data_IF_238011465366
#
_entry.id   IF_238011465366
#
_cell.length_a   1.000
_cell.length_b   1.000
_cell.length_c   1.000
_cell.angle_alpha   90.00
_cell.angle_beta   90.00
_cell.angle_gamma   90.00
#
_symmetry.space_group_name_H-M   'P 1'
#
loop_
_entity.id
_entity.type
_entity.pdbx_description
1 polymer ?
#
# COMPACT_ATOMS: atom_id res chain seq x y z
N UNK A 1 -32.50 17.88 56.53
CA UNK A 1 -33.59 17.93 55.33
C UNK A 1 -33.30 18.33 53.94
N UNK A 2 -32.62 17.03 53.67
CA UNK A 2 -33.67 15.84 52.54
C UNK A 2 -34.70 16.94 51.90
N UNK A 3 -34.15 17.31 50.53
CA UNK A 3 -34.55 17.26 49.14
C UNK A 3 -33.44 16.28 48.07
N UNK A 4 -33.51 14.78 47.93
CA UNK A 4 -34.22 14.62 46.85
C UNK A 4 -34.30 15.84 45.56
N UNK A 5 -33.66 15.35 44.38
CA UNK A 5 -33.24 14.28 43.57
C UNK A 5 -33.97 13.76 42.71
N UNK A 6 -34.06 14.94 41.63
CA UNK A 6 -34.10 14.51 40.40
C UNK A 6 -33.54 13.86 39.36
N UNK A 7 -33.70 12.41 39.25
CA UNK A 7 -32.68 11.86 38.03
C UNK A 7 -33.06 12.16 36.80
N UNK A 8 -32.06 12.78 36.66
CA UNK A 8 -32.03 13.11 34.28
C UNK A 8 -31.58 12.08 34.37
N UNK A 9 -32.48 10.74 33.81
CA UNK A 9 -31.95 9.85 32.83
C UNK A 9 -31.15 10.47 31.91
N UNK A 10 -29.95 9.90 30.99
CA UNK A 10 -29.41 10.29 30.00
C UNK A 10 -30.57 10.44 28.56
N UNK A 11 -30.64 11.67 28.15
CA UNK A 11 -31.31 12.05 27.10
C UNK A 11 -30.60 11.37 25.84
N UNK A 12 -31.98 10.32 25.71
CA UNK A 12 -31.18 9.84 24.24
C UNK A 12 -30.89 10.50 23.18
N UNK A 13 -29.76 10.45 22.59
CA UNK A 13 -29.36 11.65 21.55
C UNK A 13 -30.27 11.29 20.45
N UNK A 14 -31.01 12.27 20.21
CA UNK A 14 -32.13 12.29 18.83
C UNK A 14 -31.12 11.90 17.92
N UNK A 15 -31.37 11.10 17.05
CA UNK A 15 -30.93 11.45 15.49
C UNK A 15 -31.35 12.59 15.02
N UNK A 16 -32.56 13.50 15.02
CA UNK A 16 -32.32 14.84 14.35
C UNK A 16 -31.42 15.49 14.57
N UNK A 17 -30.12 15.62 15.67
CA UNK A 17 -29.24 16.08 15.98
C UNK A 17 -27.86 16.18 14.16
N UNK A 18 -27.83 14.79 13.78
CA UNK A 18 -27.02 14.48 12.71
C UNK A 18 -27.07 15.04 11.80
N UNK A 19 -28.39 15.51 11.03
CA UNK A 19 -28.75 16.21 9.99
C UNK A 19 -27.91 17.77 10.36
N UNK A 20 -28.62 18.13 11.35
CA UNK A 20 -28.45 19.58 11.83
C UNK A 20 -26.80 19.94 11.95
N UNK A 21 -26.10 18.80 12.18
CA UNK A 21 -24.48 18.73 12.27
C UNK A 21 -23.84 18.63 11.12
N UNK A 22 -24.25 17.97 10.39
CA UNK A 22 -23.81 17.22 8.60
C UNK A 22 -23.98 18.79 7.87
N UNK A 23 -25.05 19.77 8.00
CA UNK A 23 -25.24 20.79 7.66
C UNK A 23 -25.01 21.90 7.83
N UNK A 24 -23.94 22.00 9.44
CA UNK A 24 -23.23 23.32 10.24
C UNK A 24 -22.23 22.41 9.70
N UNK A 25 -21.21 21.08 9.04
CA UNK A 25 -20.79 20.80 9.05
C UNK A 25 -20.21 21.46 7.80
N UNK A 26 -19.09 22.94 7.39
CA UNK A 26 -18.69 23.19 5.87
C UNK A 26 -17.93 22.08 5.41
N UNK A 27 -18.74 20.84 4.75
CA UNK A 27 -18.08 20.56 3.50
C UNK A 27 -17.86 21.03 3.01
N UNK A 28 -16.65 21.32 2.81
CA UNK A 28 -15.94 21.96 1.32
C UNK A 28 -16.21 21.92 -0.19
N UNK A 29 -15.85 22.18 -1.17
CA UNK A 29 -16.29 21.70 -1.92
C UNK A 29 -15.46 20.79 -2.76
N UNK A 30 -16.36 20.45 -3.77
CA UNK A 30 -16.11 18.65 -4.02
C UNK A 30 -14.41 18.95 -4.87
N UNK A 31 -13.64 18.24 -4.39
CA UNK A 31 -12.16 18.06 -4.63
C UNK A 31 -11.77 18.52 -6.59
N UNK A 32 -10.48 18.85 -6.41
CA UNK A 32 -10.04 19.45 -7.88
C UNK A 32 -10.14 17.70 -8.46
N UNK A 33 -10.29 18.08 -9.93
CA UNK A 33 -9.89 17.10 -10.87
C UNK A 33 -8.04 16.76 -10.74
N UNK A 34 -7.51 17.55 -10.38
CA UNK A 34 -5.84 17.28 -10.41
C UNK A 34 -5.66 16.55 -9.01
N UNK A 35 -6.45 16.65 -7.98
CA UNK A 35 -6.27 15.95 -6.76
C UNK A 35 -6.82 14.60 -7.21
N UNK A 36 -8.10 14.34 -7.33
CA UNK A 36 -8.73 13.08 -7.82
C UNK A 36 -7.60 12.28 -8.87
N UNK A 37 -7.26 12.92 -9.85
CA UNK A 37 -5.96 12.29 -10.72
C UNK A 37 -4.76 11.58 -10.04
N UNK A 38 -4.21 12.60 -9.02
CA UNK A 38 -3.03 11.69 -8.04
C UNK A 38 -3.50 11.08 -7.12
N UNK A 39 -4.80 10.81 -6.83
CA UNK A 39 -5.31 9.84 -5.80
C UNK A 39 -5.80 8.45 -6.29
N UNK A 40 -6.25 8.79 -7.47
CA UNK A 40 -6.34 7.58 -8.28
C UNK A 40 -4.98 6.98 -9.20
N UNK A 41 -4.26 7.73 -9.43
CA UNK A 41 -2.88 7.17 -9.75
C UNK A 41 -2.19 6.78 -8.66
N UNK A 42 -2.23 6.97 -7.12
CA UNK A 42 -1.30 6.12 -5.93
C UNK A 42 -2.53 5.28 -6.12
N UNK A 43 -3.76 4.81 -6.23
CA UNK A 43 -4.40 3.40 -5.84
C UNK A 43 -4.09 2.60 -7.00
N UNK A 44 -3.99 3.07 -8.24
CA UNK A 44 -3.30 2.23 -9.61
C UNK A 44 -2.05 1.32 -8.96
N UNK A 45 -1.23 2.30 -9.02
CA UNK A 45 0.14 1.93 -8.48
C UNK A 45 0.35 1.05 -7.33
N UNK A 46 -0.34 1.24 -6.14
CA UNK A 46 -0.51 0.64 -5.25
C UNK A 46 -0.97 -0.60 -5.46
N UNK A 47 -2.33 -0.71 -6.03
CA UNK A 47 -2.50 -2.50 -6.35
C UNK A 47 -1.51 -2.74 -7.35
N UNK A 48 -1.26 -2.16 -8.23
CA UNK A 48 -0.49 -2.80 -9.06
C UNK A 48 1.04 -3.11 -8.40
N UNK A 49 1.59 -3.18 -7.62
CA UNK A 49 2.91 -3.21 -6.70
C UNK A 49 2.70 -4.05 -5.94
N UNK A 50 0.84 -4.01 -5.06
CA UNK A 50 1.15 -5.47 -4.29
C UNK A 50 0.57 -6.30 -4.94
N UNK A 51 0.29 -6.73 -6.35
CA UNK A 51 0.77 -7.70 -7.65
C UNK A 51 1.85 -7.88 -7.60
N UNK A 52 2.64 -7.04 -7.76
CA UNK A 52 4.08 -7.37 -8.16
C UNK A 52 4.65 -7.96 -6.98
N UNK A 53 4.58 -7.71 -5.42
CA UNK A 53 5.26 -8.00 -4.41
C UNK A 53 4.56 -9.21 -4.29
N UNK A 54 3.56 -9.86 -4.48
CA UNK A 54 3.16 -10.89 -4.13
C UNK A 54 3.74 -12.16 -5.49
N UNK A 55 3.60 -11.35 -6.86
CA UNK A 55 4.16 -12.62 -7.67
C UNK A 55 5.42 -13.04 -7.51
N UNK A 56 6.34 -12.00 -6.89
CA UNK A 56 7.55 -12.56 -6.33
C UNK A 56 7.83 -13.21 -4.71
N UNK A 57 6.86 -13.60 -4.68
CA UNK A 57 6.19 -14.48 -2.99
C UNK A 57 7.02 -15.62 -3.14
N UNK A 58 7.57 -16.73 -2.81
CA UNK A 58 7.94 -18.04 -2.63
C UNK A 58 9.32 -18.09 -3.68
N UNK A 59 9.50 -17.01 -4.14
CA UNK A 59 10.87 -17.31 -4.71
C UNK A 59 12.00 -17.04 -3.86
N UNK A 60 12.73 -18.03 -3.07
CA UNK A 60 14.54 -17.54 -2.11
C UNK A 60 14.96 -16.70 -2.50
N UNK A 61 15.57 -16.04 -1.71
CA UNK A 61 16.24 -14.53 -1.79
C UNK A 61 17.72 -14.97 -2.27
N UNK A 62 18.29 -15.19 -3.35
CA UNK A 62 19.47 -15.46 -3.09
C UNK A 62 20.84 -14.89 -2.78
N UNK A 63 20.46 -13.41 -1.87
CA UNK A 63 21.49 -12.73 -1.18
C UNK A 63 20.46 -12.12 0.26
N UNK A 64 21.10 -11.56 1.25
CA UNK A 64 20.86 -11.08 1.98
C UNK A 64 20.29 -9.65 1.38
N UNK A 65 20.83 -9.11 0.12
CA UNK A 65 20.49 -8.07 -0.24
C UNK A 65 18.98 -8.35 -1.14
N UNK A 66 18.65 -9.28 -1.86
CA UNK A 66 17.35 -9.62 -2.19
C UNK A 66 16.21 -9.74 -1.17
N UNK A 67 16.43 -10.59 0.08
CA UNK A 67 15.91 -10.53 0.97
C UNK A 67 15.20 -9.24 1.91
N UNK A 68 16.32 -8.15 1.67
CA UNK A 68 15.76 -7.04 2.34
C UNK A 68 15.10 -6.02 1.15
N UNK A 69 15.44 -6.29 0.06
CA UNK A 69 14.71 -5.66 -1.13
C UNK A 69 13.10 -5.79 -0.88
N UNK A 70 12.96 -6.94 -0.68
CA UNK A 70 11.78 -7.81 -0.65
C UNK A 70 11.04 -7.16 0.53
N UNK A 71 12.04 -7.21 1.74
CA UNK A 71 10.95 -6.49 2.70
C UNK A 71 10.30 -4.64 2.78
N UNK A 72 11.43 -4.18 2.41
CA UNK A 72 11.78 -2.91 2.22
C UNK A 72 10.21 -2.54 1.71
N UNK A 73 10.40 -3.15 -0.11
CA UNK A 73 9.39 -2.89 -1.00
C UNK A 73 8.05 -3.13 -0.22
N UNK A 74 8.04 -4.24 0.47
CA UNK A 74 6.41 -4.57 1.25
C UNK A 74 6.19 -3.89 2.39
N UNK A 75 7.20 -3.30 3.34
CA UNK A 75 6.69 -2.53 4.05
C UNK A 75 6.38 -0.32 3.28
N UNK A 76 7.17 -0.57 2.23
CA UNK A 76 6.66 0.73 1.72
C UNK A 76 5.50 0.31 1.11
N UNK A 77 4.60 -0.81 0.19
CA UNK A 77 3.64 -0.49 0.12
C UNK A 77 2.52 -0.70 1.46
N UNK A 78 2.98 -1.00 2.48
CA UNK A 78 1.94 -0.96 3.62
C UNK A 78 1.79 0.55 4.31
N UNK A 79 3.21 1.60 3.81
CA UNK A 79 3.29 2.79 4.26
C UNK A 79 2.26 3.44 2.96
N UNK A 80 1.72 3.11 1.80
CA UNK A 80 1.39 3.39 0.48
C UNK A 80 -0.28 3.28 1.19
N UNK A 81 -0.55 2.09 1.54
CA UNK A 81 -2.01 1.63 1.95
C UNK A 81 -2.34 2.71 3.08
N UNK A 82 -1.35 3.24 4.27
CA UNK A 82 -1.74 3.88 5.05
C UNK A 82 -1.82 5.24 4.84
N UNK A 83 -1.29 5.57 3.83
CA UNK A 83 -1.21 6.83 3.16
C UNK A 83 -2.61 6.78 2.56
N UNK A 84 -3.15 6.20 1.79
CA UNK A 84 -4.37 5.88 1.04
C UNK A 84 -5.76 5.80 1.81
N UNK A 85 -5.28 4.95 2.87
CA UNK A 85 -6.96 4.93 3.79
C UNK A 85 -6.80 6.53 4.67
N UNK A 86 -5.86 7.39 4.43
CA UNK A 86 -5.86 8.80 5.19
C UNK A 86 -6.32 9.55 3.96
N UNK A 87 -6.11 9.45 2.99
CA UNK A 87 -6.00 10.45 1.88
C UNK A 87 -7.76 10.80 1.92
N UNK A 88 -8.74 11.70 1.65
CA UNK A 88 -10.01 12.66 1.56
C UNK A 88 -10.08 11.55 -0.25
N UNK A 89 -11.51 11.11 0.34
CA UNK A 89 -12.49 10.36 -1.02
C UNK A 89 -11.94 9.18 -1.68
N UNK A 90 -10.52 8.65 -0.92
CA UNK A 90 -10.39 7.23 -1.08
C UNK A 90 -11.10 6.33 -0.94
N UNK A 91 -10.82 5.31 -1.92
CA UNK A 91 -11.88 4.11 -2.09
C UNK A 91 -11.09 2.92 -0.48
N UNK A 92 -10.30 3.47 -0.46
CA UNK A 92 -9.60 2.45 0.95
C UNK A 92 -10.15 2.72 2.31
N UNK A 93 -11.09 3.49 2.11
CA UNK A 93 -11.78 3.73 3.63
C UNK A 93 -13.20 4.33 3.66
N UNK A 94 -14.38 3.78 4.06
CA UNK A 94 -15.40 4.24 4.01
C UNK A 94 -15.49 5.48 4.90
N UNK A 95 -15.75 6.64 5.34
CA UNK A 95 -15.67 7.76 5.71
C UNK A 95 -17.08 8.48 5.97
N UNK A 96 -17.56 8.67 7.70
CA UNK A 96 -19.14 9.35 7.04
C UNK A 96 -18.36 10.75 7.06
N UNK A 97 -17.41 11.19 7.48
CA UNK A 97 -17.38 12.74 6.90
C UNK A 97 -15.73 12.81 6.19
N UNK A 98 -15.21 13.50 5.44
CA UNK A 98 -14.17 13.58 4.79
C UNK A 98 -12.83 14.21 5.81
N UNK A 99 -12.23 13.44 6.13
CA UNK A 99 -10.86 14.72 7.27
C UNK A 99 -9.75 14.77 6.10
N UNK A 100 -9.46 16.23 6.14
CA UNK A 100 -8.64 16.41 5.25
C UNK A 100 -7.46 17.06 6.26
N UNK A 101 -6.52 16.19 6.35
CA UNK A 101 -5.28 16.03 7.22
C UNK A 101 -3.99 15.85 6.88
N UNK A 102 -3.33 16.85 5.47
CA UNK A 102 -2.06 17.19 5.00
C UNK A 102 -1.15 16.60 5.82
N UNK A 103 -1.23 16.92 6.85
CA UNK A 103 -0.08 17.34 7.97
C UNK A 103 0.09 15.72 8.11
N UNK A 104 -0.42 14.78 8.54
CA UNK A 104 -0.60 13.44 9.12
C UNK A 104 -0.30 12.65 7.40
N UNK A 105 -0.35 12.91 6.49
CA UNK A 105 0.03 12.71 5.03
C UNK A 105 1.46 12.74 5.03
N UNK A 106 2.00 13.93 5.61
CA UNK A 106 3.11 14.45 5.72
C UNK A 106 3.94 13.29 6.21
N UNK A 107 3.57 12.97 7.27
CA UNK A 107 4.60 11.72 8.42
C UNK A 107 4.64 10.25 7.71
N UNK A 108 3.88 10.00 6.75
CA UNK A 108 3.81 8.97 6.22
C UNK A 108 4.54 9.39 4.86
N UNK A 109 4.22 10.53 4.04
CA UNK A 109 5.12 10.49 3.04
C UNK A 109 6.77 10.71 3.25
N UNK A 110 7.02 11.13 4.21
CA UNK A 110 8.48 11.06 4.68
C UNK A 110 9.06 9.85 5.24
N UNK A 111 8.25 8.85 5.94
CA UNK A 111 8.60 7.40 6.03
C UNK A 111 8.79 6.51 4.69
N UNK A 112 7.89 7.05 3.81
CA UNK A 112 8.40 6.57 2.59
C UNK A 112 9.42 6.99 1.64
N UNK A 113 9.82 8.16 2.28
CA UNK A 113 11.11 8.67 1.30
C UNK A 113 12.20 8.12 1.97
N UNK A 114 12.27 8.21 3.34
CA UNK A 114 13.42 7.50 3.53
C UNK A 114 13.31 6.05 3.87
N UNK A 115 12.21 5.19 3.82
CA UNK A 115 12.30 3.68 2.86
C UNK A 115 12.90 4.01 1.37
N UNK A 116 12.68 4.85 0.82
CA UNK A 116 13.05 4.43 -0.54
C UNK A 116 15.03 4.90 -0.33
N UNK A 117 14.96 5.63 0.25
CA UNK A 117 16.60 6.15 0.45
C UNK A 117 17.21 4.87 1.12
N UNK A 118 16.47 4.20 2.25
CA UNK A 118 17.33 3.15 2.64
C UNK A 118 17.41 1.61 1.49
N UNK A 119 16.19 1.40 1.27
CA UNK A 119 15.94 0.39 0.19
C UNK A 119 16.92 0.74 -1.26
N UNK A 120 16.96 1.95 -1.31
CA UNK A 120 18.58 2.10 -2.42
C UNK A 120 19.90 1.80 -1.73
N UNK A 121 19.89 2.49 -1.02
CA UNK A 121 21.28 2.45 -0.41
C UNK A 121 21.58 0.90 -0.23
N UNK A 122 21.07 0.08 0.33
CA UNK A 122 21.23 -1.65 0.64
C UNK A 122 20.96 -2.08 -0.54
N UNK A 123 20.21 -2.36 -1.17
CA UNK A 123 19.45 -2.60 -2.35
C UNK A 123 19.77 -2.73 -3.88
N UNK A 124 19.83 -1.64 -3.96
CA UNK A 124 19.98 -1.19 -5.79
C UNK A 124 21.88 -0.75 -5.66
N UNK A 125 22.17 0.38 -5.12
CA UNK A 125 23.46 1.08 -4.93
C UNK A 125 24.74 -0.01 -5.30
N UNK A 126 25.00 -0.09 -6.74
CA UNK A 126 26.30 -0.86 -6.82
C UNK A 126 27.52 -0.48 -5.96
N UNK A 127 28.15 -1.44 -5.22
CA UNK A 127 29.16 -1.26 -4.29
C UNK A 127 29.75 -2.26 -4.67
N UNK A 128 31.46 -1.82 -3.94
CA UNK A 128 31.99 -3.81 -3.74
C UNK A 128 31.50 -4.14 -2.28
N UNK A 129 31.94 -5.79 -2.31
CA UNK A 129 30.69 -6.45 -1.59
C UNK A 129 31.93 -6.12 0.37
N UNK A 130 33.04 -5.97 -0.06
CA UNK A 130 33.62 -5.48 1.55
C UNK A 130 32.57 -3.72 1.69
N UNK A 131 32.37 -2.82 1.03
CA UNK A 131 32.00 -1.97 1.21
C UNK A 131 30.37 -2.10 1.79
N UNK A 132 29.68 -3.44 0.90
CA UNK A 132 28.12 -3.86 1.16
C UNK A 132 28.02 -4.32 3.31
N UNK A 133 29.01 -5.11 2.85
CA UNK A 133 29.26 -5.92 4.24
C UNK A 133 29.34 -4.70 5.52
N UNK A 134 30.32 -3.35 5.07
CA UNK A 134 30.27 -2.20 6.25
C UNK A 134 28.74 -1.69 6.06
N UNK A 135 28.47 -1.39 5.06
CA UNK A 135 27.01 -0.76 5.26
C UNK A 135 26.40 -1.33 5.89
N UNK A 136 26.06 -2.64 5.34
CA UNK A 136 24.88 -3.42 6.63
C UNK A 136 25.42 -3.77 8.15
N UNK A 137 26.67 -3.97 8.60
CA UNK A 137 26.92 -4.02 9.73
C UNK A 137 26.98 -2.83 10.35
N UNK A 138 26.86 -1.40 10.07
CA UNK A 138 26.70 0.01 10.37
C UNK A 138 25.08 0.34 10.75
N UNK A 139 24.13 -0.51 10.00
CA UNK A 139 23.09 -0.65 9.43
C UNK A 139 22.06 -1.17 11.00
N UNK A 140 22.93 -2.34 11.07
CA UNK A 140 22.61 -3.37 12.32
C UNK A 140 23.18 -2.45 13.00
N UNK A 141 24.23 -2.01 14.06
CA UNK A 141 24.61 -1.29 14.92
C UNK A 141 24.20 -0.26 15.35
N UNK A 142 23.40 0.14 14.08
CA UNK A 142 22.59 1.76 14.53
C UNK A 142 21.15 0.79 15.13
N UNK A 143 20.87 -0.08 15.06
CA UNK A 143 19.19 -0.61 15.24
C UNK A 143 20.08 -1.10 16.96
N UNK A 144 20.78 -1.66 17.04
CA UNK A 144 20.85 -2.37 18.35
C UNK A 144 21.31 -1.12 18.94
N UNK A 145 22.13 -0.27 18.61
CA UNK A 145 22.02 0.85 19.65
C UNK A 145 21.10 1.63 20.28
N UNK A 146 20.06 2.01 18.97
CA UNK A 146 19.11 2.65 19.67
C UNK A 146 18.24 1.89 20.06
N UNK A 147 17.75 0.56 20.21
CA UNK A 147 16.97 -0.42 20.74
C UNK A 147 17.57 -0.45 22.29
N UNK A 148 19.09 -0.53 22.52
CA UNK A 148 19.20 -0.97 23.73
C UNK A 148 19.35 0.82 24.05
N UNK A 149 18.99 1.86 23.77
CA UNK A 149 18.88 3.21 24.54
C UNK A 149 17.19 3.44 24.66
N UNK A 150 16.30 2.79 24.24
CA UNK A 150 15.29 2.62 24.46
C UNK A 150 14.59 1.47 25.43
N UNK A 151 15.50 0.28 25.59
CA UNK A 151 15.03 -0.27 26.88
C UNK A 151 16.04 -0.16 28.01
N UNK A 152 16.96 0.65 27.97
CA UNK A 152 17.61 1.30 29.30
C UNK A 152 16.52 2.66 30.00
N UNK A 153 15.84 3.37 28.45
CA UNK A 153 15.09 4.20 29.52
C UNK A 153 13.64 3.44 29.83
N UNK A 154 13.65 2.75 29.66
CA UNK A 154 12.24 1.54 30.38
C UNK A 154 13.05 0.73 31.38
N UNK A 155 14.28 0.52 32.33
CA UNK A 155 14.86 0.31 32.99
C UNK A 155 14.74 -1.34 32.46
N UNK A 156 14.51 -1.82 31.30
CA UNK A 156 14.83 -3.73 31.07
C UNK A 156 16.60 -3.68 30.44
N UNK A 157 16.94 -4.06 31.73
CA UNK A 157 18.29 -3.99 31.66
C UNK A 157 19.12 -5.11 31.17
N UNK A 158 17.62 -6.20 31.13
CA UNK A 158 18.01 -7.91 30.43
C UNK A 158 18.23 -7.73 28.57
N UNK A 159 17.31 -7.12 28.51
CA UNK A 159 17.24 -6.85 27.17
C UNK A 159 17.89 -6.01 26.15
N UNK A 160 18.53 -5.35 27.38
CA UNK A 160 19.73 -4.46 27.21
C UNK A 160 20.91 -5.06 26.92
N UNK A 161 21.12 -5.85 27.93
CA UNK A 161 22.55 -6.38 27.58
C UNK A 161 22.95 -7.69 26.90
N UNK A 162 21.48 -8.64 26.31
CA UNK A 162 21.69 -9.08 25.31
C UNK A 162 22.41 -8.48 23.89
N UNK A 163 21.47 -7.21 23.55
CA UNK A 163 22.15 -6.23 22.76
C UNK A 163 23.21 -5.48 22.49
N UNK A 164 23.43 -5.37 23.54
CA UNK A 164 25.04 -4.69 23.86
C UNK A 164 26.02 -5.92 23.91
N UNK A 165 26.32 -6.86 23.36
CA UNK A 165 26.82 -8.51 23.52
C UNK A 165 26.70 -8.64 21.51
N UNK A 166 25.37 -8.09 21.16
CA UNK A 166 25.57 -7.88 19.60
C UNK A 166 26.10 -6.84 19.13
N UNK A 167 26.12 -5.67 19.36
CA UNK A 167 26.29 -4.31 18.90
C UNK A 167 28.25 -4.65 19.03
N UNK A 168 28.70 -4.85 20.43
CA UNK A 168 30.20 -5.37 20.10
C UNK A 168 30.64 -6.05 19.33
N UNK A 169 30.14 -7.39 18.85
CA UNK A 169 30.43 -8.22 17.78
C UNK A 169 30.22 -7.34 16.37
N UNK A 170 29.39 -6.47 16.45
CA UNK A 170 29.20 -5.48 14.83
C UNK A 170 30.67 -4.64 15.05
N UNK A 171 30.51 -4.09 16.18
CA UNK A 171 31.97 -3.15 16.22
C UNK A 171 33.03 -3.70 15.78
N UNK A 172 33.16 -5.00 16.07
CA UNK A 172 34.70 -5.81 15.72
C UNK A 172 34.74 -5.76 14.28
N UNK A 173 33.45 -6.64 13.68
CA UNK A 173 33.64 -6.36 12.39
C UNK A 173 33.57 -5.32 11.60
N UNK A 174 33.18 -4.18 12.17
CA UNK A 174 33.69 -2.48 11.53
C UNK A 174 35.12 -1.85 11.74
N UNK A 175 35.62 -2.64 12.68
CA UNK A 175 36.96 -2.52 13.08
C UNK A 175 37.87 -3.31 12.02
N UNK A 176 37.17 -4.30 12.31
CA UNK A 176 38.35 -5.20 11.05
C UNK A 176 38.13 -5.32 9.69
N UNK A 177 36.80 -4.55 9.34
CA UNK A 177 36.72 -4.67 7.33
C UNK A 177 37.71 -3.84 7.20
N UNK A 178 38.18 -4.18 6.36
CA UNK A 178 39.40 -3.18 5.46
C UNK A 178 38.90 -1.86 4.68
N UNK A 179 37.36 -2.00 4.50
CA UNK A 179 37.00 -0.60 3.96
C UNK A 179 36.99 -0.10 5.06
N UNK A 180 37.18 -0.24 6.24
CA UNK A 180 37.25 1.05 7.64
C UNK A 180 38.35 1.96 6.99
N UNK A 181 39.24 2.12 6.67
CA UNK A 181 40.43 2.56 6.17
C UNK A 181 40.49 3.97 4.54
N UNK A 182 39.31 3.18 3.84
CA UNK A 182 38.92 4.45 3.44
C UNK A 182 37.99 5.17 3.58
N UNK A 183 37.38 5.24 4.71
CA UNK A 183 36.62 6.21 5.46
C UNK A 183 36.93 6.89 6.17
N UNK A 184 36.58 8.25 6.25
CA UNK A 184 37.54 9.39 7.10
C UNK A 184 37.41 9.60 8.70
N UNK A 185 38.37 9.61 9.03
CA UNK A 185 38.97 9.29 10.56
C UNK A 185 37.71 9.95 10.96
N UNK A 186 37.35 11.34 11.01
CA UNK A 186 36.23 11.88 11.70
C UNK A 186 35.21 11.69 12.08
N UNK A 187 34.42 10.51 11.14
CA UNK A 187 33.77 10.08 11.13
C UNK A 187 33.68 8.32 11.56
N UNK A 188 35.17 7.67 12.06
CA UNK A 188 34.96 6.97 12.81
C UNK A 188 34.17 6.64 13.87
N UNK A 189 34.50 7.99 14.71
CA UNK A 189 33.64 7.59 16.08
C UNK A 189 31.81 7.22 15.85
N UNK A 190 31.71 8.30 15.54
CA UNK A 190 30.02 8.18 14.93
C UNK A 190 29.45 6.86 14.63
N UNK A 191 30.12 5.98 13.71
CA UNK A 191 29.77 4.72 12.65
C UNK A 191 30.06 3.74 14.37
N UNK A 192 31.09 3.95 14.83
CA UNK A 192 31.59 3.13 15.33
C UNK A 192 30.38 2.89 17.05
N UNK A 193 30.12 4.35 17.26
CA UNK A 193 29.15 4.36 18.36
C UNK A 193 27.60 3.89 17.52
N UNK A 194 27.67 3.88 16.47
CA UNK A 194 25.84 3.50 16.04
C UNK A 194 25.03 4.59 15.93
N UNK A 195 25.52 5.84 16.05
CA UNK A 195 24.98 6.93 16.12
C UNK A 195 24.17 7.21 14.49
N UNK A 196 24.41 7.06 13.52
CA UNK A 196 24.07 6.87 12.15
C UNK A 196 23.81 5.24 11.46
N UNK A 197 22.86 5.60 10.68
CA UNK A 197 23.01 3.70 10.33
C UNK A 197 23.54 4.33 8.69
N UNK A 198 23.98 5.14 8.05
CA UNK A 198 24.06 5.36 6.81
C UNK A 198 25.69 6.27 6.84
N UNK A 199 26.21 6.07 6.08
CA UNK A 199 27.51 6.44 5.82
C UNK A 199 27.86 7.51 4.80
N UNK A 200 27.01 7.65 4.09
CA UNK A 200 26.50 9.11 3.13
C UNK A 200 25.65 9.52 4.06
N UNK A 201 25.31 11.06 4.11
CA UNK A 201 24.28 11.78 3.87
C UNK A 201 23.27 10.98 3.41
N UNK A 202 21.87 11.08 3.92
CA UNK A 202 20.65 11.14 3.16
C UNK A 202 20.49 11.57 2.12
N UNK A 203 20.53 13.28 1.93
CA UNK A 203 20.52 14.20 0.61
C UNK A 203 21.15 13.11 -0.51
N UNK A 204 22.33 12.94 -0.25
CA UNK A 204 23.52 12.09 -1.33
C UNK A 204 22.57 11.01 -1.78
N UNK A 205 22.41 10.28 -0.96
CA UNK A 205 21.82 8.71 -1.28
C UNK A 205 20.49 9.03 -1.84
N UNK A 206 19.64 9.97 -1.59
CA UNK A 206 18.32 10.18 -2.34
C UNK A 206 18.57 10.66 -3.55
N UNK A 207 19.58 11.90 -3.79
CA UNK A 207 20.52 12.12 -5.39
C UNK A 207 20.48 10.92 -6.17
N UNK A 208 21.15 10.08 -5.46
CA UNK A 208 21.64 8.58 -6.06
C UNK A 208 20.47 7.42 -6.55
N UNK A 209 19.30 7.35 -5.32
CA UNK A 209 17.97 7.17 -5.65
C UNK A 209 16.98 8.05 -6.79
N UNK A 210 17.47 8.88 -7.40
CA UNK A 210 16.45 9.67 -8.13
C UNK A 210 15.62 10.79 -7.87
N UNK A 211 16.08 11.60 -6.67
CA UNK A 211 15.57 12.63 -6.02
C UNK A 211 15.93 13.59 -6.06
N UNK A 212 15.36 14.33 -6.96
CA UNK A 212 16.23 15.80 -7.26
C UNK A 212 16.76 16.59 -5.82
N UNK A 213 18.19 16.76 -5.65
CA UNK A 213 18.53 17.33 -4.15
C UNK A 213 17.74 18.41 -3.39
N UNK A 214 17.01 19.53 -4.37
CA UNK A 214 16.36 20.23 -3.90
C UNK A 214 15.20 20.39 -3.71
N UNK A 215 14.30 19.79 -4.43
CA UNK A 215 13.50 18.66 -4.20
C UNK A 215 13.59 18.14 -2.88
N UNK A 216 14.26 17.27 -2.73
CA UNK A 216 14.50 16.30 -1.33
C UNK A 216 14.49 17.12 -0.65
N UNK A 217 15.69 18.81 -0.51
CA UNK A 217 15.59 19.27 0.84
C UNK A 217 14.32 20.08 0.96
N UNK A 218 13.71 20.66 0.18
CA UNK A 218 12.86 21.15 0.59
C UNK A 218 11.47 20.53 1.10
N UNK A 219 11.03 18.89 0.49
CA UNK A 219 10.00 18.48 1.04
C UNK A 219 11.06 17.96 2.27
N UNK A 220 11.84 17.29 2.41
CA UNK A 220 12.18 17.33 3.82
C UNK A 220 12.15 17.72 4.91
N UNK A 221 12.27 19.60 4.68
CA UNK A 221 12.06 20.33 5.53
C UNK A 221 10.83 20.66 5.73
N UNK A 222 9.77 20.41 5.08
CA UNK A 222 8.53 20.72 5.01
C UNK A 222 8.15 19.70 5.88
N UNK A 223 7.58 18.66 5.21
CA UNK A 223 7.39 17.06 5.91
C UNK A 223 8.20 17.16 7.70
N UNK A 224 9.45 17.18 8.10
CA UNK A 224 10.19 17.13 9.17
C UNK A 224 9.10 18.18 9.93
N UNK A 225 8.86 19.46 9.78
CA UNK A 225 8.31 20.25 10.51
C UNK A 225 6.64 19.73 11.33
N UNK A 226 5.95 18.67 10.09
CA UNK A 226 4.82 18.40 10.78
C UNK A 226 5.13 17.15 11.46
N UNK A 227 6.05 16.13 10.99
CA UNK A 227 6.29 15.29 12.20
C UNK A 227 6.89 15.72 13.24
N UNK A 228 7.43 16.39 13.58
CA UNK A 228 8.16 16.96 15.00
C UNK A 228 7.48 18.51 15.48
N UNK A 229 6.10 18.08 15.08
CA UNK A 229 5.27 19.22 15.49
C UNK A 229 5.60 20.99 15.55
N UNK A 230 7.00 21.38 15.09
CA UNK A 230 7.72 22.26 14.66
C UNK A 230 6.67 23.59 14.45
N UNK A 231 7.15 24.80 14.51
CA UNK A 231 6.58 26.22 14.73
C UNK A 231 5.89 26.16 12.85
N UNK A 232 6.41 25.51 12.26
CA UNK A 232 5.78 25.95 10.26
C UNK A 232 4.43 25.01 10.48
N UNK A 233 4.20 24.00 11.06
CA UNK A 233 3.05 23.01 11.12
C UNK A 233 1.79 23.79 11.98
N UNK A 234 2.28 24.28 12.39
CA UNK A 234 0.63 24.45 13.39
C UNK A 234 0.58 26.66 13.52
N UNK A 235 1.52 27.43 13.32
CA UNK A 235 1.45 28.87 13.30
C UNK A 235 0.64 29.41 12.83
N UNK A 236 0.24 28.95 11.26
CA UNK A 236 -0.57 29.64 10.54
C UNK A 236 -2.14 29.15 10.31
N UNK A 237 -2.63 27.88 11.94
CA UNK A 237 -4.15 27.81 11.61
C UNK A 237 -4.47 28.80 12.19
N UNK A 238 -5.60 28.68 11.86
CA UNK A 238 -6.65 29.74 11.90
C UNK A 238 -6.29 31.36 11.69
N UNK A 239 -5.14 31.43 11.00
CA UNK A 239 -4.39 32.84 10.24
C UNK A 239 -5.56 33.33 9.04
N UNK A 240 -5.99 34.58 8.60
CA UNK A 240 -6.43 35.30 7.81
C UNK A 240 -6.53 34.93 6.32
N UNK A 241 -6.60 34.08 5.78
CA UNK A 241 -6.75 33.29 4.03
C UNK A 241 -5.56 32.58 4.14
N UNK A 242 -5.46 31.78 5.56
CA UNK A 242 -4.92 30.60 5.47
C UNK A 242 -5.56 29.35 5.87
N UNK A 243 -6.30 28.70 5.44
CA UNK A 243 -7.52 27.72 5.66
C UNK A 243 -6.40 26.53 6.19
N UNK A 244 -5.70 26.01 6.27
CA UNK A 244 -4.74 24.97 6.26
C UNK A 244 -4.78 24.50 7.83
N UNK A 245 -4.33 23.39 8.06
CA UNK A 245 -4.43 22.54 9.44
C UNK A 245 -5.62 22.40 10.14
N UNK A 246 -6.83 22.68 9.72
CA UNK A 246 -8.09 22.58 10.37
C UNK A 246 -9.04 21.15 10.57
N UNK A 247 -8.72 19.96 9.64
CA UNK A 247 -9.28 18.93 8.88
C UNK A 247 -10.35 19.39 8.16
N UNK A 248 -10.72 20.63 7.42
CA UNK A 248 -11.46 20.92 6.61
C UNK A 248 -10.78 20.97 5.13
N UNK A 249 -11.84 20.67 4.27
CA UNK A 249 -11.28 20.85 2.71
C UNK A 249 -10.84 22.80 2.48
N UNK A 250 -9.44 22.77 2.41
CA UNK A 250 -9.19 24.15 1.61
C UNK A 250 -8.06 23.74 0.39
N UNK A 251 -7.83 24.96 0.20
CA UNK A 251 -7.02 24.99 -1.54
C UNK A 251 -5.20 24.07 -1.13
N UNK A 252 -5.01 25.03 0.21
CA UNK A 252 -3.57 24.65 0.73
C UNK A 252 -3.61 22.39 1.19
N UNK A 253 -4.52 22.34 1.72
CA UNK A 253 -4.96 20.78 2.08
C UNK A 253 -4.86 20.31 1.12
N UNK A 254 -5.85 20.71 0.19
CA UNK A 254 -5.81 19.69 -1.54
C UNK A 254 -4.30 19.86 -2.22
N UNK A 255 -3.76 20.73 -1.49
CA UNK A 255 -2.19 20.96 -2.83
C UNK A 255 -1.42 20.24 -1.84
N UNK A 256 -1.26 20.19 -1.03
CA UNK A 256 -0.32 19.62 0.35
C UNK A 256 -0.81 18.04 -0.07
N UNK A 257 -1.83 17.42 0.35
CA UNK A 257 -2.10 16.16 0.05
C UNK A 257 -1.59 15.70 -1.04
N UNK A 258 -2.01 16.45 -2.19
CA UNK A 258 -1.61 15.90 -3.75
C UNK A 258 -0.17 15.90 -4.13
N UNK A 259 0.66 16.44 -3.10
CA UNK A 259 2.06 16.81 -3.27
C UNK A 259 2.56 15.18 -3.16
N UNK A 260 1.88 15.06 -1.43
CA UNK A 260 2.34 14.01 -0.48
C UNK A 260 2.11 12.50 -1.68
N UNK A 261 0.68 12.19 -2.13
CA UNK A 261 0.41 11.28 -3.41
C UNK A 261 1.06 11.12 -4.20
N UNK A 262 1.56 12.13 -5.26
CA UNK A 262 1.96 11.97 -6.41
C UNK A 262 3.78 12.11 -5.95
N UNK A 263 4.40 12.23 -5.13
CA UNK A 263 5.62 12.26 -4.78
C UNK A 263 5.61 10.81 -4.10
N UNK A 264 4.89 9.95 -3.80
CA UNK A 264 5.00 8.78 -3.08
C UNK A 264 4.85 8.00 -4.59
N UNK A 265 3.99 8.34 -5.01
CA UNK A 265 3.77 7.33 -6.80
C UNK A 265 4.69 7.24 -7.16
N UNK A 266 5.63 8.25 -7.81
CA UNK A 266 7.09 8.36 -8.26
C UNK A 266 8.02 7.35 -7.78
N UNK A 267 7.93 7.46 -5.94
CA UNK A 267 9.08 6.78 -5.45
C UNK A 267 8.74 5.14 -5.60
N UNK A 268 7.38 4.76 -5.53
CA UNK A 268 6.49 3.23 -5.40
C UNK A 268 7.15 2.82 -6.66
N UNK A 269 7.07 4.03 -7.77
CA UNK A 269 7.08 2.96 -9.49
C UNK A 269 8.47 2.69 -9.99
N UNK A 270 9.38 4.08 -8.86
CA UNK A 270 11.05 3.85 -9.19
C UNK A 270 11.45 2.42 -8.23
N UNK A 271 10.58 2.11 -7.22
CA UNK A 271 10.89 1.10 -6.49
C UNK A 271 10.57 -0.34 -6.98
N UNK A 272 9.40 -0.46 -7.48
CA UNK A 272 8.85 -1.64 -8.34
C UNK A 272 9.92 -2.00 -9.33
N UNK A 273 10.40 -0.86 -9.69
CA UNK A 273 11.02 -1.16 -11.28
C UNK A 273 12.58 -1.47 -10.96
N UNK A 274 13.13 -1.13 -9.71
CA UNK A 274 14.43 -1.93 -9.08
C UNK A 274 13.84 -2.95 -8.49
N UNK A 275 13.11 -3.62 -8.00
CA UNK A 275 12.35 -5.05 -7.62
C UNK A 275 12.34 -5.77 -9.18
N UNK A 276 11.92 -4.99 -10.35
CA UNK A 276 11.99 -6.22 -11.67
C UNK A 276 13.11 -6.57 -11.95
N UNK A 277 14.26 -5.40 -12.03
CA UNK A 277 15.62 -5.55 -12.15
C UNK A 277 16.46 -6.36 -11.39
N UNK A 278 16.19 -6.48 -10.23
CA UNK A 278 16.86 -7.24 -8.69
C UNK A 278 16.62 -8.72 -9.00
N UNK A 279 15.07 -9.13 -9.35
CA UNK A 279 14.62 -10.31 -9.35
C UNK A 279 14.43 -10.65 -10.81
N UNK A 280 15.26 -10.36 -12.06
CA UNK A 280 14.68 -10.40 -13.46
C UNK A 280 15.36 -11.87 -13.58
N UNK A 281 16.46 -12.53 -13.02
CA UNK A 281 16.88 -13.62 -13.30
C UNK A 281 16.65 -14.18 -12.09
N UNK A 282 16.12 -14.26 -10.92
CA UNK A 282 15.06 -15.36 -10.38
C UNK A 282 13.67 -15.30 -10.88
N UNK A 283 13.65 -15.08 -11.48
CA UNK A 283 11.90 -15.06 -11.79
C UNK A 283 11.29 -16.49 -12.05
N UNK A 284 10.94 -17.59 -12.24
CA UNK A 284 11.37 -18.87 -12.60
C UNK A 284 9.93 -18.29 -13.64
N UNK A 285 10.05 -19.37 -15.27
CA UNK A 285 9.29 -19.52 -16.15
C UNK A 285 7.35 -19.49 -15.20
N UNK A 286 6.95 -19.08 -16.41
CA UNK A 286 5.40 -18.96 -15.55
C UNK A 286 5.23 -20.09 -15.07
N UNK A 287 4.61 -20.88 -14.08
CA UNK A 287 4.52 -22.07 -13.54
C UNK A 287 2.94 -22.22 -14.54
N UNK A 288 2.57 -23.05 -15.35
CA UNK A 288 0.57 -23.16 -15.85
C UNK A 288 0.45 -23.11 -14.48
N UNK A 289 -0.83 -22.38 -14.40
CA UNK A 289 -1.52 -22.30 -13.04
C UNK A 289 -2.53 -23.74 -13.20
N UNK A 290 -2.07 -24.42 -11.56
CA UNK A 290 -2.83 -25.42 -11.32
C UNK A 290 -4.32 -25.53 -12.23
N UNK A 291 -4.36 -26.33 -12.66
CA UNK A 291 -6.09 -26.68 -13.25
C UNK A 291 -6.89 -26.43 -12.61
N UNK A 292 -7.93 -25.58 -12.43
CA UNK A 292 -9.01 -25.51 -11.48
C UNK A 292 -9.93 -26.78 -12.23
N UNK A 293 -11.35 -27.72 -11.54
CA UNK A 293 -12.35 -27.98 -11.88
C UNK A 293 -12.95 -26.81 -12.90
N UNK A 294 -13.49 -27.51 -14.07
CA UNK A 294 -14.26 -26.99 -14.68
C UNK A 294 -15.58 -27.04 -13.81
N UNK A 295 -15.93 -25.77 -13.48
CA UNK A 295 -17.17 -25.73 -12.65
C UNK A 295 -18.50 -25.03 -13.46
N UNK A 296 -18.37 -25.33 -15.01
CA UNK A 296 -19.38 -24.84 -15.88
C UNK A 296 -20.91 -25.31 -15.73
N UNK A 297 -20.76 -26.42 -15.44
CA UNK A 297 -22.29 -27.52 -15.02
C UNK A 297 -22.75 -26.81 -13.67
N UNK A 298 -22.18 -26.44 -13.05
CA UNK A 298 -22.23 -25.80 -11.38
C UNK A 298 -23.21 -24.69 -11.86
N UNK A 299 -22.57 -23.93 -12.96
CA UNK A 299 -22.90 -22.51 -13.34
C UNK A 299 -23.92 -22.72 -14.07
N UNK A 300 -24.17 -23.73 -15.11
CA UNK A 300 -25.84 -23.83 -15.45
C UNK A 300 -26.65 -24.34 -14.68
N UNK A 301 -26.51 -25.09 -13.59
CA UNK A 301 -27.33 -25.78 -12.63
C UNK A 301 -27.49 -25.49 -11.66
N UNK A 302 -27.66 -24.53 -11.14
CA UNK A 302 -27.48 -23.74 -9.59
C UNK A 302 -28.50 -24.37 -8.65
N UNK A 303 -27.17 -24.40 -7.35
CA UNK A 303 -28.57 -24.98 -6.72
C UNK A 303 -29.27 -24.82 -6.31
N UNK A 304 -30.98 -25.39 -6.07
CA UNK A 304 -32.07 -25.05 -5.83
C UNK A 304 -32.30 -24.06 -4.30
N UNK A 305 -32.74 -22.78 -4.95
CA UNK A 305 -32.67 -21.99 -3.30
C UNK A 305 -33.82 -21.35 -3.31
N UNK A 306 -34.32 -20.78 -2.15
CA UNK A 306 -35.31 -19.90 -2.44
C UNK A 306 -34.91 -18.33 -2.78
N UNK A 307 -36.04 -17.75 -3.05
CA UNK A 307 -35.34 -16.18 -3.65
C UNK A 307 -35.20 -15.69 -2.31
N UNK A 308 -33.91 -15.14 -2.75
CA UNK A 308 -33.09 -13.98 -1.49
C UNK A 308 -32.21 -15.26 -0.77
N UNK A 309 -32.33 -16.20 -0.82
CA UNK A 309 -31.58 -17.39 -0.01
C UNK A 309 -30.20 -17.37 -0.98
N UNK A 310 -28.73 -17.88 0.07
CA UNK A 310 -27.76 -17.86 -0.56
C UNK A 310 -26.73 -19.10 0.06
N UNK A 311 -26.22 -20.11 -1.02
CA UNK A 311 -25.48 -21.23 -1.16
C UNK A 311 -24.09 -21.02 -1.11
N UNK A 312 -22.93 -21.50 -0.41
CA UNK A 312 -21.83 -21.23 -0.95
C UNK A 312 -21.24 -23.07 -1.19
N UNK A 313 -20.51 -23.07 -2.45
CA UNK A 313 -20.03 -24.36 -2.64
C UNK A 313 -19.08 -24.88 -2.99
N UNK A 314 -18.31 -25.38 -2.39
CA UNK A 314 -16.74 -25.77 -2.36
C UNK A 314 -16.43 -26.79 -3.67
N UNK A 315 -16.07 -25.97 -4.47
CA UNK A 315 -15.51 -26.59 -5.77
C UNK A 315 -14.68 -27.39 -6.04
N UNK A 316 -13.15 -26.87 -5.33
CA UNK A 316 -11.83 -27.38 -4.86
C UNK A 316 -11.13 -26.92 -3.91
N UNK A 317 -10.02 -27.14 -3.27
CA UNK A 317 -8.92 -26.60 -2.53
C UNK A 317 -8.83 -25.17 -2.82
N UNK A 318 -8.73 -24.94 -4.07
CA UNK A 318 -8.19 -23.35 -4.49
C UNK A 318 -9.84 -22.64 -4.67
N UNK A 319 -10.95 -23.06 -4.85
CA UNK A 319 -12.19 -22.23 -5.35
C UNK A 319 -13.40 -22.96 -4.40
N UNK A 320 -14.13 -21.34 -4.52
CA UNK A 320 -15.67 -21.79 -3.58
C UNK A 320 -16.53 -20.88 -4.63
N UNK A 321 -17.89 -21.53 -4.60
CA UNK A 321 -18.60 -20.41 -5.39
C UNK A 321 -19.59 -20.11 -4.34
N UNK A 322 -20.01 -18.67 -4.59
CA UNK A 322 -21.44 -18.75 -3.89
C UNK A 322 -22.46 -18.22 -4.57
N UNK A 323 -23.82 -18.59 -4.48
CA UNK A 323 -24.50 -18.73 -5.43
C UNK A 323 -25.83 -17.94 -4.46
N UNK A 324 -26.33 -17.01 -5.14
CA UNK A 324 -27.87 -16.04 -4.34
C UNK A 324 -28.88 -15.77 -5.58
N UNK A 325 -30.07 -16.53 -5.20
CA UNK A 325 -31.13 -16.47 -5.95
C UNK A 325 -31.40 -15.18 -5.83
N UNK A 326 -31.56 -14.23 -6.66
CA UNK A 326 -32.18 -12.62 -7.06
C UNK A 326 -33.62 -12.96 -7.44
N UNK A 327 -34.31 -14.09 -8.54
CA UNK A 327 -35.65 -13.77 -9.18
C UNK A 327 -35.81 -15.19 -9.51
N UNK A 328 -37.04 -15.71 -9.77
CA UNK A 328 -37.77 -16.86 -10.41
C UNK A 328 -36.42 -17.60 -11.16
N UNK A 329 -35.40 -17.33 -12.03
CA UNK A 329 -34.71 -17.81 -13.18
C UNK A 329 -33.26 -17.12 -12.82
N UNK A 330 -33.14 -15.70 -12.09
CA UNK A 330 -32.18 -15.29 -12.20
C UNK A 330 -31.26 -15.34 -10.35
N UNK A 331 -29.99 -15.84 -10.77
CA UNK A 331 -28.35 -16.23 -10.02
C UNK A 331 -27.86 -15.13 -10.16
N UNK A 332 -27.11 -14.90 -8.73
CA UNK A 332 -25.79 -13.96 -8.92
C UNK A 332 -24.96 -14.98 -8.27
N UNK A 333 -23.66 -15.17 -9.21
CA UNK A 333 -22.95 -16.26 -8.67
C UNK A 333 -21.19 -15.53 -8.67
N UNK A 334 -20.43 -15.84 -7.50
CA UNK A 334 -19.84 -15.10 -7.10
C UNK A 334 -18.66 -16.32 -6.80
N UNK A 335 -17.51 -16.13 -7.34
CA UNK A 335 -16.00 -17.33 -7.31
C UNK A 335 -15.41 -16.61 -6.31
N UNK A 336 -14.91 -17.32 -5.51
CA UNK A 336 -13.88 -17.17 -4.32
C UNK A 336 -12.79 -18.00 -4.30
N UNK A 337 -11.61 -17.48 -4.57
CA UNK A 337 -10.80 -18.02 -4.39
C UNK A 337 -10.04 -18.39 -2.40
N UNK A 338 -10.24 -19.44 -2.22
CA UNK A 338 -10.34 -20.19 -0.75
C UNK A 338 -8.83 -19.69 -0.11
N UNK A 339 -8.20 -19.94 -0.84
CA UNK A 339 -6.62 -19.65 0.13
C UNK A 339 -6.55 -18.09 0.68
N UNK A 340 -7.00 -17.17 -0.12
CA UNK A 340 -7.34 -15.51 0.74
C UNK A 340 -8.50 -15.51 0.90
N UNK A 341 -9.83 -15.78 0.30
CA UNK A 341 -10.83 -15.76 0.42
C UNK A 341 -11.10 -14.67 -0.55
N UNK A 342 -10.64 -14.32 -1.20
CA UNK A 342 -10.70 -12.76 -2.20
C UNK A 342 -11.94 -13.29 -3.28
N UNK A 343 -13.08 -12.50 -3.36
CA UNK A 343 -13.99 -12.59 -4.80
C UNK A 343 -12.47 -12.41 -6.40
N UNK A 344 -13.14 -12.87 -6.21
CA UNK A 344 -12.94 -13.39 -7.94
C UNK A 344 -13.11 -13.09 -9.72
N UNK A 345 -14.23 -13.00 -9.33
CA UNK A 345 -15.43 -13.10 -10.57
C UNK A 345 -16.23 -12.59 -9.84
N UNK A 346 -18.01 -12.13 -10.34
CA UNK A 346 -18.93 -11.80 -9.95
C UNK A 346 -19.41 -11.73 -11.36
N UNK A 347 -20.27 -12.56 -11.12
CA UNK A 347 -21.91 -12.53 -12.59
C UNK A 347 -23.36 -12.75 -11.89
N UNK A 348 -23.77 -12.09 -12.96
CA UNK A 348 -25.47 -11.49 -12.28
C UNK A 348 -25.93 -12.37 -13.79
N UNK A 349 -27.04 -13.33 -13.65
CA UNK A 349 -27.97 -13.63 -14.55
C UNK A 349 -29.55 -13.30 -13.99
N UNK A 350 -29.23 -12.78 -15.61
CA UNK A 350 -30.94 -11.71 -15.33
C UNK A 350 -31.89 -12.30 -16.03
N UNK A 351 -33.28 -12.06 -15.78
CA UNK A 351 -34.27 -13.04 -16.35
C UNK A 351 -34.44 -11.97 -18.13
N UNK A 352 -34.02 -10.53 -17.88
CA UNK A 352 -34.33 -10.21 -19.17
C UNK A 352 -32.93 -9.62 -20.10
N UNK A 353 -31.88 -9.07 -19.40
CA UNK A 353 -30.66 -8.94 -20.43
C UNK A 353 -29.44 -10.06 -20.70
N UNK A 354 -30.16 -10.71 -20.03
CA UNK A 354 -29.16 -12.35 -19.80
C UNK A 354 -27.76 -12.42 -18.89
N UNK A 355 -26.78 -13.23 -19.00
CA UNK A 355 -25.74 -12.64 -17.90
C UNK A 355 -24.85 -11.88 -18.29
N UNK A 356 -24.46 -11.25 -17.36
CA UNK A 356 -23.77 -9.98 -17.14
C UNK A 356 -22.34 -10.10 -16.25
N UNK A 357 -21.44 -9.43 -16.71
CA UNK A 357 -19.79 -9.58 -15.74
C UNK A 357 -19.82 -8.44 -15.02
N UNK A 358 -20.47 -8.04 -13.38
CA UNK A 358 -20.17 -7.09 -12.59
C UNK A 358 -18.68 -7.28 -12.45
N UNK A 359 -18.34 -7.84 -12.07
CA UNK A 359 -16.84 -7.89 -11.40
C UNK A 359 -15.83 -9.13 -12.03
N UNK A 360 -14.49 -9.00 -11.84
CA UNK A 360 -13.34 -10.09 -11.73
C UNK A 360 -12.17 -9.30 -11.72
N UNK A 361 -11.48 -10.27 -11.00
CA UNK A 361 -10.32 -9.94 -10.89
C UNK A 361 -9.06 -10.00 -11.71
N UNK A 362 -8.50 -8.99 -12.01
CA UNK A 362 -7.70 -9.03 -13.60
C UNK A 362 -6.68 -9.69 -13.44
N UNK A 363 -5.67 -10.04 -11.82
CA UNK A 363 -4.48 -10.47 -11.50
C UNK A 363 -4.86 -12.25 -11.43
N UNK A 364 -6.21 -12.43 -10.99
CA UNK A 364 -6.53 -13.87 -10.99
C UNK A 364 -7.15 -14.66 -12.49
N UNK A 365 -7.48 -14.01 -13.39
CA UNK A 365 -8.02 -14.19 -14.53
C UNK A 365 -6.78 -13.70 -15.81
N UNK A 366 -6.31 -14.78 -16.65
CA UNK A 366 -5.45 -14.10 -17.81
C UNK A 366 -6.89 -14.03 -18.68
N UNK A 367 -6.67 -12.29 -18.96
CA UNK A 367 -7.66 -12.03 -20.17
C UNK A 367 -7.52 -11.77 -21.44
N UNK A 368 -8.56 -12.49 -22.50
CA UNK A 368 -7.94 -11.99 -23.84
C UNK A 368 -9.52 -11.55 -24.36
N UNK A 369 -8.96 -10.60 -25.40
CA UNK A 369 -9.94 -9.95 -26.24
C UNK A 369 -9.84 -10.33 -27.71
N UNK A 370 -10.80 -10.58 -28.31
CA UNK A 370 -10.72 -11.29 -29.62
C UNK A 370 -9.66 -12.57 -29.63
N UNK A 371 -9.17 -12.94 -29.38
CA UNK A 371 -8.08 -14.22 -29.19
C UNK A 371 -6.80 -14.03 -29.00
N UNK A 372 -6.64 -12.53 -28.49
CA UNK A 372 -5.56 -11.76 -28.34
C UNK A 372 -5.64 -11.42 -27.03
N UNK A 373 -4.37 -11.15 -26.11
CA UNK A 373 -4.14 -10.61 -24.90
C UNK A 373 -5.03 -9.34 -24.31
N UNK A 374 -5.62 -8.50 -23.83
CA UNK A 374 -6.00 -7.87 -23.63
C UNK A 374 -5.07 -6.29 -23.06
N UNK A 375 -5.21 -5.13 -23.32
CA UNK A 375 -4.82 -3.96 -22.25
C UNK A 375 -5.97 -3.60 -21.90
N UNK A 376 -6.07 -2.49 -20.53
CA UNK A 376 -6.76 -2.53 -20.09
C UNK A 376 -7.96 -1.50 -20.61
N UNK A 377 -7.44 -0.51 -21.28
CA UNK A 377 -7.86 0.28 -22.51
C UNK A 377 -8.51 -0.14 -23.29
N UNK A 378 -8.06 -1.35 -23.86
CA UNK A 378 -9.02 -1.78 -25.01
C UNK A 378 -9.87 -2.66 -24.56
N UNK A 379 -9.63 -3.34 -22.96
CA UNK A 379 -11.08 -3.91 -22.74
C UNK A 379 -11.95 -2.86 -22.05
N UNK A 380 -11.84 -2.01 -21.57
CA UNK A 380 -12.58 -0.60 -21.18
C UNK A 380 -13.31 -0.47 -22.27
N UNK A 381 -12.86 -0.35 -23.28
CA UNK A 381 -13.44 0.23 -24.48
C UNK A 381 -14.74 -1.30 -24.75
N UNK A 382 -14.23 -2.22 -24.92
CA UNK A 382 -15.44 -3.52 -25.28
C UNK A 382 -16.22 -3.86 -24.41
N UNK A 383 -16.17 -3.70 -23.16
CA UNK A 383 -17.29 -3.76 -22.16
C UNK A 383 -17.98 -2.39 -22.17
N UNK A 384 -17.89 -1.31 -22.52
CA UNK A 384 -18.41 -0.13 -22.79
C UNK A 384 -19.68 -0.52 -23.87
N UNK A 385 -19.28 -1.66 -24.99
CA UNK A 385 -20.49 -2.02 -25.99
C UNK A 385 -20.67 -3.42 -25.46
N UNK A 386 -21.47 -4.20 -26.61
CA UNK A 386 -22.57 -5.32 -26.75
C UNK A 386 -20.79 -6.53 -26.79
N UNK A 387 -21.24 -7.17 -25.52
CA UNK A 387 -19.98 -8.01 -26.34
C UNK A 387 -20.18 -9.72 -25.54
N UNK A 388 -19.67 -10.54 -25.96
CA UNK A 388 -19.90 -12.04 -25.47
C UNK A 388 -18.32 -12.21 -24.48
N UNK A 389 -18.79 -13.01 -23.46
CA UNK A 389 -17.67 -13.77 -22.41
C UNK A 389 -17.86 -14.72 -22.61
N UNK A 390 -16.64 -15.66 -22.06
CA UNK A 390 -16.47 -17.00 -21.75
C UNK A 390 -15.66 -16.88 -20.96
N UNK A 391 -16.08 -17.97 -19.39
CA UNK A 391 -14.93 -18.27 -18.43
C UNK A 391 -14.42 -19.58 -19.29
N UNK A 392 -13.12 -19.69 -19.23
CA UNK A 392 -12.15 -20.96 -18.93
C UNK A 392 -11.43 -21.30 -17.56
N UNK A 393 -12.46 -21.85 -16.71
CA UNK A 393 -12.18 -22.03 -15.08
C UNK A 393 -10.52 -23.03 -15.11
N UNK A 394 -10.42 -23.97 -15.88
CA UNK A 394 -8.92 -24.44 -16.13
C UNK A 394 -8.12 -23.56 -16.38
N UNK A 395 -7.79 -23.42 -17.48
CA UNK A 395 -6.93 -22.48 -17.69
C UNK A 395 -7.11 -21.06 -17.16
N UNK A 396 -7.94 -20.58 -15.94
CA UNK A 396 -7.91 -19.35 -15.84
C UNK A 396 -7.75 -18.13 -16.60
N UNK A 397 -8.73 -18.42 -17.70
CA UNK A 397 -8.45 -17.52 -18.68
C UNK A 397 -10.39 -16.77 -19.01
N UNK A 398 -10.27 -15.53 -18.84
CA UNK A 398 -11.25 -14.98 -19.25
C UNK A 398 -11.41 -14.44 -20.76
N UNK A 399 -12.23 -14.77 -21.46
CA UNK A 399 -12.19 -14.62 -22.95
C UNK A 399 -13.49 -13.45 -23.59
N UNK A 400 -12.73 -12.38 -23.78
CA UNK A 400 -14.21 -11.47 -24.25
C UNK A 400 -14.46 -11.50 -25.79
N UNK A 401 -14.97 -11.39 -26.86
CA UNK A 401 -15.35 -11.30 -28.03
C UNK A 401 -16.24 -9.94 -28.35
N UNK A 402 -16.38 -9.09 -29.10
CA UNK A 402 -16.77 -8.06 -29.62
C UNK A 402 -17.50 -7.80 -31.07
N UNK A 403 -18.37 -7.40 -31.67
CA UNK A 403 -19.10 -7.55 -32.79
C UNK A 403 -17.38 -6.78 -33.56
N UNK A 404 -16.64 -5.58 -33.00
CA UNK A 404 -15.90 -5.07 -33.84
C UNK A 404 -14.58 -6.05 -33.79
N UNK A 405 -14.04 -6.62 -35.52
CA UNK A 405 -12.75 -7.02 -35.33
C UNK A 405 -12.01 -6.23 -35.79
#
# INVERSE_FOLDING_TARGET
MHQQGDNQTPDEVSTSNLAEIVDWGALGPEPSKSYLERLRMLDEIVRECMFVSRSYGGIPSPTSQHFYASVLFTLMITKCVSLLTLAPHTPWADKKIEHWDYSSMTGIARTIIELRVAFYYLCVDQCPEDEWRFRWNLFNLHDCTSRIRMFEALGDSEQGEALRAVAEDLRSRLLDSPFLATVDKKHHKRLLHGQTAYLLPMEVIAERAGIDLRTFRWIYVLFSSHVHALPMSFYRIGHTGDDRGRGLPSPAEESYSALCLSMTATLLVATRDDIHELFAAHKPPPAPPPSEPDVSALTADPPALGIGEEHIHDASDTLAMRFKRTGEEAYKTTLIYRPTGDEILERDDSEQDGVELKYFDPYFWAVKLNGGPATGEALERALAGPHAFRIDYAARELLFKTAEA
#
